data_IF_265602093188
#
_entry.id   IF_265602093188
#
_cell.length_a   1.000
_cell.length_b   1.000
_cell.length_c   1.000
_cell.angle_alpha   90.00
_cell.angle_beta   90.00
_cell.angle_gamma   90.00
#
_symmetry.space_group_name_H-M   'P 1'
#
loop_
_entity.id
_entity.type
_entity.pdbx_description
1 polymer ?
#
# COMPACT_ATOMS: atom_id res chain seq x y z
N UNK A 1 -18.83 -1.43 -0.81
CA UNK A 1 -18.47 -0.09 -1.46
C UNK A 1 -17.15 -0.07 -2.22
N UNK A 2 -16.56 0.11 -2.77
CA UNK A 2 -14.95 0.37 -3.53
C UNK A 2 -14.15 1.62 -3.19
N UNK A 3 -12.71 1.43 -2.28
CA UNK A 3 -12.09 2.48 -1.69
C UNK A 3 -11.09 2.50 -3.31
N UNK A 4 -11.48 3.43 -3.45
CA UNK A 4 -10.05 4.17 -4.68
C UNK A 4 -8.93 5.15 -4.13
N UNK A 5 -8.43 5.09 -3.11
CA UNK A 5 -7.67 6.06 -2.45
C UNK A 5 -7.04 5.94 -0.89
N UNK A 6 -6.00 4.97 -0.84
CA UNK A 6 -5.64 4.38 0.22
C UNK A 6 -4.21 3.87 0.10
N UNK A 7 -3.25 4.31 0.53
CA UNK A 7 -1.94 4.17 1.32
C UNK A 7 -1.66 2.99 1.83
N UNK A 8 -1.98 2.02 1.02
CA UNK A 8 -1.63 0.66 2.04
C UNK A 8 -0.51 -0.39 1.41
N UNK A 9 0.32 0.59 0.71
CA UNK A 9 1.88 -0.38 0.67
C UNK A 9 2.56 -0.13 1.61
N UNK A 10 3.47 -0.96 2.32
CA UNK A 10 4.22 -1.13 3.73
C UNK A 10 5.06 -0.50 3.19
N UNK A 11 5.89 0.72 4.57
CA UNK A 11 7.20 1.18 3.96
C UNK A 11 7.17 2.09 2.78
N UNK A 12 6.44 2.48 2.09
CA UNK A 12 6.52 2.94 0.59
C UNK A 12 6.26 4.61 0.78
N UNK A 13 5.39 4.70 1.86
CA UNK A 13 5.00 6.14 2.21
C UNK A 13 4.53 6.56 3.79
N UNK A 14 3.89 7.49 3.70
CA UNK A 14 3.21 7.90 5.24
C UNK A 14 1.96 6.77 5.85
N UNK A 15 1.90 5.53 4.69
CA UNK A 15 1.14 4.85 5.17
C UNK A 15 1.55 3.86 6.06
N UNK A 16 0.99 2.57 6.30
CA UNK A 16 1.71 1.16 6.75
C UNK A 16 3.31 1.02 7.29
N UNK A 17 3.55 0.81 8.01
CA UNK A 17 5.41 0.67 8.04
C UNK A 17 5.31 -0.43 7.64
N UNK A 18 4.92 -1.48 7.91
CA UNK A 18 4.72 -3.06 7.83
C UNK A 18 3.96 -3.90 7.13
N UNK A 19 3.80 -5.30 6.66
CA UNK A 19 2.87 -5.96 6.62
C UNK A 19 1.42 -6.24 7.17
N UNK A 20 2.26 -6.23 9.03
CA UNK A 20 1.05 -6.84 9.47
C UNK A 20 0.32 -5.25 9.72
N UNK A 21 0.83 -4.05 9.43
CA UNK A 21 -0.29 -2.81 9.52
C UNK A 21 -1.05 -2.60 8.45
N UNK A 22 -0.62 -2.89 7.25
CA UNK A 22 -1.49 -2.92 6.01
C UNK A 22 -2.80 -4.50 6.17
N UNK A 23 -2.38 -5.25 6.95
CA UNK A 23 -3.28 -6.41 6.71
C UNK A 23 -4.64 -5.74 7.97
N UNK A 24 -4.10 -5.15 8.59
CA UNK A 24 -5.08 -4.32 10.23
C UNK A 24 -5.89 -3.29 9.48
N UNK A 25 -5.44 -2.68 8.26
CA UNK A 25 -5.88 -1.58 7.64
C UNK A 25 -7.03 -2.60 6.84
N UNK A 26 -6.70 -3.40 6.23
CA UNK A 26 -7.27 -4.40 5.01
C UNK A 26 -8.82 -4.66 5.75
N UNK A 27 -8.16 -5.22 6.56
CA UNK A 27 -9.34 -6.01 8.14
C UNK A 27 -10.31 -4.77 8.48
N UNK A 28 -9.98 -3.97 8.44
CA UNK A 28 -10.96 -2.83 9.35
C UNK A 28 -11.87 -2.34 7.88
N UNK A 29 -11.16 -2.17 6.44
CA UNK A 29 -12.11 -2.00 6.01
C UNK A 29 -12.63 -2.52 5.20
N UNK A 30 -12.54 -3.86 5.70
CA UNK A 30 -13.90 -5.21 5.44
C UNK A 30 -14.75 -4.94 6.57
N UNK A 31 -14.42 -4.83 7.39
CA UNK A 31 -15.64 -4.60 8.52
C UNK A 31 -16.28 -4.02 8.44
N UNK A 32 -16.01 -2.69 8.15
CA UNK A 32 -16.63 -1.38 7.17
C UNK A 32 -17.54 -1.56 5.80
N UNK A 33 -17.31 -2.57 5.55
CA UNK A 33 -17.86 -3.04 4.12
C UNK A 33 -17.84 -2.77 3.11
N UNK A 34 -15.92 -2.84 2.99
CA UNK A 34 -15.31 -2.66 1.73
C UNK A 34 -14.94 -3.55 1.32
N UNK A 35 -15.39 -4.21 -0.03
CA UNK A 35 -15.21 -5.02 -1.00
C UNK A 35 -14.55 -5.35 -1.91
N UNK A 36 -13.54 -4.44 -2.50
CA UNK A 36 -12.44 -3.73 -3.19
C UNK A 36 -11.42 -2.50 -2.72
N UNK A 37 -10.64 -2.65 -2.48
CA UNK A 37 -9.46 -1.69 -2.32
C UNK A 37 -8.42 -0.96 -3.70
N UNK A 38 -8.04 0.25 -4.09
CA UNK A 38 -7.46 0.32 -4.73
C UNK A 38 -5.72 1.37 -4.46
N UNK A 39 -4.81 0.64 -3.89
CA UNK A 39 -3.96 1.65 -3.30
C UNK A 39 -3.04 2.21 -4.18
N UNK A 40 -3.31 3.71 -3.95
CA UNK A 40 -2.50 4.99 -4.52
C UNK A 40 -1.72 5.67 -3.61
N UNK A 41 -0.28 5.07 -3.33
CA UNK A 41 0.66 5.37 -2.53
C UNK A 41 1.05 7.11 -3.04
N UNK A 42 1.58 8.09 -1.82
CA UNK A 42 2.19 9.13 -2.88
C UNK A 42 2.71 9.15 -3.81
N UNK A 43 3.32 10.07 -4.37
CA UNK A 43 4.25 10.55 -6.00
C UNK A 43 4.82 11.66 -5.40
N UNK A 44 6.10 11.72 -4.49
CA UNK A 44 6.72 12.80 -4.09
C UNK A 44 8.02 12.48 -4.45
N UNK A 45 8.87 12.64 -5.57
CA UNK A 45 10.17 12.79 -5.96
C UNK A 45 11.02 13.06 -4.83
N UNK A 46 10.86 14.08 -3.99
CA UNK A 46 11.98 14.46 -2.78
C UNK A 46 11.59 14.08 -1.75
N UNK A 47 9.99 13.52 -1.19
CA UNK A 47 9.95 13.18 0.06
C UNK A 47 9.33 11.94 -0.01
N UNK A 48 8.96 11.17 -0.61
CA UNK A 48 8.37 9.39 -1.20
C UNK A 48 9.15 9.05 -2.37
N UNK A 49 10.43 8.15 -2.88
CA UNK A 49 11.11 7.98 -3.75
C UNK A 49 10.27 6.65 -4.47
N UNK A 50 8.89 7.06 -4.86
CA UNK A 50 8.29 5.88 -5.38
C UNK A 50 8.14 6.72 -7.05
N UNK A 51 8.71 7.71 -7.71
CA UNK A 51 8.63 8.06 -8.85
C UNK A 51 9.29 6.88 -10.07
N UNK A 52 10.31 5.93 -9.41
CA UNK A 52 10.83 5.04 -9.88
C UNK A 52 10.02 3.80 -9.16
N UNK A 53 8.80 3.06 -10.54
CA UNK A 53 8.53 2.10 -9.97
C UNK A 53 9.31 -0.19 -9.63
N UNK A 54 10.43 0.26 -10.31
CA UNK A 54 11.64 -0.97 -10.18
C UNK A 54 11.77 -1.48 -9.00
N UNK A 55 12.02 -0.27 -8.08
CA UNK A 55 12.37 -0.48 -6.75
C UNK A 55 11.51 -1.39 -5.82
N UNK A 56 10.00 -0.32 -6.32
CA UNK A 56 8.89 -0.76 -5.31
C UNK A 56 8.25 -1.99 -5.91
N UNK A 57 8.66 -2.31 -7.03
CA UNK A 57 8.59 -3.64 -7.66
C UNK A 57 9.18 -5.29 -7.26
N UNK A 58 10.59 -4.99 -7.23
CA UNK A 58 11.29 -5.73 -6.27
C UNK A 58 11.09 -5.77 -4.84
N UNK A 59 10.81 -4.85 -4.56
CA UNK A 59 10.25 -4.92 -2.69
C UNK A 59 9.18 -5.97 -2.61
N UNK A 60 8.36 -5.42 -3.63
CA UNK A 60 6.98 -6.55 -3.54
C UNK A 60 7.20 -7.76 -3.71
N UNK A 61 7.89 -8.48 -4.69
CA UNK A 61 8.06 -9.39 -5.05
C UNK A 61 9.16 -10.23 -4.19
N UNK A 62 9.51 -9.61 -3.42
CA UNK A 62 10.67 -10.13 -2.47
C UNK A 62 9.74 -10.66 -1.22
N UNK A 63 8.44 -9.57 -1.06
CA UNK A 63 7.87 -10.01 0.47
C UNK A 63 6.72 -10.92 -0.26
N UNK A 64 6.01 -10.89 -1.45
CA UNK A 64 4.92 -11.67 -1.82
C UNK A 64 5.18 -12.94 -2.50
N UNK A 65 6.49 -13.14 -2.68
CA UNK A 65 7.15 -13.84 -3.54
C UNK A 65 6.30 -14.37 -5.49
N UNK A 66 5.55 -13.46 -5.49
CA UNK A 66 5.15 -13.42 -6.63
C UNK A 66 5.80 -12.33 -7.99
#
# INVERSE_FOLDING_TARGET
>A
MIDLHLHLLPGTDDGPADIEQSLAMCRQAADDGCVALIATPHQRRDEWPTADPGPLLARLEQRTGV
#
